data_IF_115373486328
#
_entry.id   IF_115373486328
#
_cell.length_a   1.000
_cell.length_b   1.000
_cell.length_c   1.000
_cell.angle_alpha   90.00
_cell.angle_beta   90.00
_cell.angle_gamma   90.00
#
_symmetry.space_group_name_H-M   'P 1'
#
loop_
_entity.id
_entity.type
_entity.pdbx_description
1 polymer ?
#
# COMPACT_ATOMS: atom_id res chain seq x y z
N UNK A 1 11.17 2.09 7.22
CA UNK A 1 10.86 0.64 6.97
C UNK A 1 9.34 0.41 7.53
N UNK A 2 8.64 -0.07 6.12
CA UNK A 2 7.31 -0.56 6.56
C UNK A 2 6.48 0.25 6.23
N UNK A 3 6.32 0.93 5.17
CA UNK A 3 5.30 1.86 4.21
C UNK A 3 4.32 1.18 3.61
N UNK A 4 3.43 2.01 3.10
CA UNK A 4 2.10 1.44 2.78
C UNK A 4 1.91 0.04 2.99
N UNK A 5 1.70 -0.39 4.98
CA UNK A 5 1.12 -1.03 5.56
C UNK A 5 1.73 -2.66 5.26
N UNK A 6 3.01 -2.32 4.51
CA UNK A 6 3.68 -3.66 4.07
C UNK A 6 5.04 -4.10 5.24
N UNK A 7 5.58 -4.82 5.62
CA UNK A 7 6.29 -4.84 6.23
C UNK A 7 6.88 -6.41 7.14
N UNK A 8 7.91 -6.50 7.83
CA UNK A 8 8.30 -8.36 8.71
C UNK A 8 8.62 -7.63 9.69
N UNK A 9 8.17 -7.17 10.40
CA UNK A 9 8.50 -7.10 12.16
C UNK A 9 7.63 -8.21 13.12
N UNK A 10 7.00 -8.81 12.10
CA UNK A 10 6.39 -10.46 12.62
C UNK A 10 6.73 -11.48 11.87
N UNK A 11 8.21 -11.44 11.61
CA UNK A 11 8.40 -12.83 10.80
C UNK A 11 7.75 -12.64 9.51
N UNK A 12 7.55 -14.28 8.98
CA UNK A 12 7.37 -14.89 7.85
C UNK A 12 5.27 -14.91 8.09
N UNK A 13 5.15 -14.66 8.91
CA UNK A 13 3.46 -15.06 9.43
C UNK A 13 3.29 -16.59 8.58
N UNK A 14 3.92 -17.66 8.20
CA UNK A 14 3.49 -18.35 7.42
C UNK A 14 3.03 -19.31 8.15
N UNK A 15 2.16 -20.42 7.22
CA UNK A 15 1.10 -21.07 8.05
C UNK A 15 0.75 -22.33 6.84
N UNK A 16 -0.02 -23.99 7.20
CA UNK A 16 -0.03 -24.54 6.62
C UNK A 16 -0.86 -24.30 5.24
N UNK A 17 -0.35 -23.49 3.99
CA UNK A 17 -0.99 -23.53 2.62
C UNK A 17 -1.26 -21.79 3.01
N UNK A 18 -0.26 -21.49 3.78
CA UNK A 18 -0.21 -19.32 3.51
C UNK A 18 0.86 -18.70 3.41
N UNK A 19 1.24 -17.66 2.54
CA UNK A 19 2.77 -17.75 2.98
C UNK A 19 2.60 -16.01 2.68
N UNK A 20 1.54 -15.30 3.75
CA UNK A 20 1.74 -13.91 3.96
C UNK A 20 2.42 -12.87 3.05
N UNK A 21 3.52 -12.84 3.54
CA UNK A 21 4.97 -11.83 2.75
C UNK A 21 4.79 -12.17 1.57
N UNK A 22 4.91 -13.31 0.91
CA UNK A 22 4.85 -13.59 -0.71
C UNK A 22 4.11 -13.62 -1.04
N UNK A 23 2.65 -13.35 -0.59
CA UNK A 23 1.20 -12.79 -1.09
C UNK A 23 1.17 -11.66 -1.11
N UNK A 24 1.48 -10.98 0.35
CA UNK A 24 1.31 -9.25 -0.07
C UNK A 24 2.24 -8.56 -0.23
N UNK A 25 3.60 -8.86 -1.00
CA UNK A 25 4.76 -8.32 -1.61
C UNK A 25 4.98 -8.66 -2.82
N UNK A 26 4.59 -9.46 -3.34
CA UNK A 26 4.85 -10.35 -4.85
C UNK A 26 4.42 -8.72 -5.79
N UNK A 27 2.76 -8.57 -5.96
CA UNK A 27 2.33 -7.64 -6.90
C UNK A 27 2.94 -6.12 -6.50
N UNK A 28 2.73 -5.91 -4.86
CA UNK A 28 2.73 -4.84 -4.58
C UNK A 28 4.32 -4.10 -4.33
N UNK A 29 5.02 -5.09 -4.56
CA UNK A 29 6.60 -4.42 -4.29
C UNK A 29 7.18 -5.21 -6.09
N UNK A 30 6.55 -5.75 -6.48
CA UNK A 30 6.75 -6.40 -8.19
C UNK A 30 7.90 -7.09 -7.55
N UNK A 31 8.35 -7.50 -6.60
CA UNK A 31 9.47 -9.04 -6.16
C UNK A 31 8.66 -10.53 -6.60
N UNK A 32 9.74 -10.71 -6.90
CA UNK A 32 9.39 -12.85 -7.46
C UNK A 32 9.15 -13.56 -6.49
N UNK A 33 8.16 -14.12 -6.64
CA UNK A 33 7.57 -15.20 -4.83
C UNK A 33 9.09 -16.05 -4.46
N UNK A 34 9.48 -16.44 -5.59
CA UNK A 34 10.96 -17.44 -5.02
C UNK A 34 11.96 -16.39 -4.09
N UNK A 35 12.24 -15.08 -4.71
CA UNK A 35 12.93 -14.27 -3.66
C UNK A 35 12.42 -13.86 -2.44
N UNK A 36 10.96 -13.69 -2.15
CA UNK A 36 10.07 -13.79 -1.01
C UNK A 36 10.54 -14.95 -0.51
N UNK A 37 10.30 -15.91 -0.74
CA UNK A 37 10.29 -17.05 0.37
C UNK A 37 11.58 -17.27 0.11
N UNK A 38 12.91 -17.22 -0.38
CA UNK A 38 14.09 -17.32 0.27
C UNK A 38 14.14 -16.04 1.36
N UNK A 39 13.82 -14.57 1.55
CA UNK A 39 13.63 -14.00 2.51
C UNK A 39 12.84 -14.68 3.65
N UNK A 40 11.95 -14.98 3.64
CA UNK A 40 11.38 -15.56 4.12
C UNK A 40 11.36 -16.83 5.45
N UNK A 41 12.30 -17.37 4.66
CA UNK A 41 13.33 -18.62 5.33
C UNK A 41 14.44 -18.02 5.98
N UNK A 42 14.55 -16.83 5.65
CA UNK A 42 16.13 -16.32 6.37
C UNK A 42 15.39 -14.94 7.69
N UNK A 43 14.50 -14.92 8.20
CA UNK A 43 14.03 -14.44 8.98
C UNK A 43 13.98 -15.45 10.24
N UNK A 44 14.85 -14.29 10.78
CA UNK A 44 15.04 -15.03 12.72
C UNK A 44 13.95 -14.85 13.79
N UNK A 45 12.72 -13.95 13.40
CA UNK A 45 12.25 -13.03 14.42
C UNK A 45 10.52 -13.21 13.89
N UNK A 46 9.84 -12.94 14.50
CA UNK A 46 8.29 -13.32 15.05
C UNK A 46 7.92 -12.68 15.42
N UNK A 47 8.62 -11.41 15.78
CA UNK A 47 7.97 -10.23 16.74
C UNK A 47 8.23 -9.14 16.49
N UNK A 48 7.79 -8.35 17.20
CA UNK A 48 8.65 -6.53 16.47
C UNK A 48 9.60 -6.36 17.61
N UNK A 49 9.91 -7.03 18.50
CA UNK A 49 11.77 -6.59 19.45
C UNK A 49 12.25 -7.51 19.04
N UNK A 50 12.15 -8.52 18.90
CA UNK A 50 13.13 -9.38 17.80
C UNK A 50 13.52 -8.94 16.58
N UNK A 51 12.78 -8.27 16.06
CA UNK A 51 12.63 -7.19 14.61
C UNK A 51 14.23 -6.31 14.93
N UNK A 52 13.97 -6.03 15.68
CA UNK A 52 14.47 -4.47 16.31
C UNK A 52 16.02 -4.63 16.90
N UNK A 53 15.85 -6.05 17.86
CA UNK A 53 17.32 -6.98 17.80
C UNK A 53 17.77 -6.78 16.91
N UNK A 54 17.51 -7.35 15.84
CA UNK A 54 18.07 -8.16 14.46
C UNK A 54 18.81 -6.95 13.59
N UNK A 55 18.49 -5.68 13.94
CA UNK A 55 18.72 -5.11 13.25
C UNK A 55 20.14 -4.42 14.07
N UNK A 56 20.42 -4.40 15.56
CA UNK A 56 21.33 -3.75 16.65
C UNK A 56 22.86 -4.97 16.14
N UNK A 57 22.38 -5.87 15.71
CA UNK A 57 23.50 -7.06 15.14
C UNK A 57 24.30 -6.92 13.64
N UNK A 58 23.37 -5.83 12.90
CA UNK A 58 23.92 -5.45 11.65
C UNK A 58 24.83 -4.45 12.02
N UNK A 59 25.74 -4.56 10.88
CA UNK A 59 26.99 -3.55 10.54
C UNK A 59 26.35 -2.47 9.60
N UNK A 60 25.38 -1.97 10.33
CA UNK A 60 24.61 -0.83 9.00
C UNK A 60 25.29 0.44 8.86
N UNK A 61 25.18 0.88 7.82
CA UNK A 61 25.59 2.71 7.81
C UNK A 61 24.49 3.43 7.89
N UNK A 62 23.45 3.40 7.50
CA UNK A 62 22.35 4.38 7.67
C UNK A 62 21.33 4.13 9.30
N UNK A 63 20.89 4.57 9.86
CA UNK A 63 20.06 4.91 11.02
C UNK A 63 18.76 3.90 10.47
N UNK A 64 18.20 3.18 10.87
CA UNK A 64 16.70 2.74 10.56
C UNK A 64 16.21 2.52 11.76
N UNK A 65 14.49 3.00 11.07
CA UNK A 65 13.61 3.13 12.20
C UNK A 65 12.87 2.43 11.15
N UNK A 66 11.50 1.67 11.61
CA UNK A 66 11.27 1.01 11.73
C UNK A 66 9.34 1.12 11.86
N UNK A 67 7.99 1.33 10.99
CA UNK A 67 6.60 1.56 10.98
C UNK A 67 6.27 0.10 11.44
N UNK A 68 5.29 -0.05 12.17
CA UNK A 68 4.28 -1.19 12.33
C UNK A 68 3.42 -1.14 10.65
N UNK A 69 3.43 -2.27 10.10
CA UNK A 69 2.67 -2.40 9.13
C UNK A 69 0.97 -2.75 9.49
N UNK A 70 0.27 -2.43 9.55
CA UNK A 70 -1.31 -2.54 9.40
C UNK A 70 -1.37 -3.91 8.91
N UNK A 71 -1.04 -4.19 7.73
CA UNK A 71 -1.61 -5.20 6.71
C UNK A 71 -0.94 -6.46 7.41
N UNK A 72 0.17 -6.35 8.16
CA UNK A 72 0.74 -7.65 8.71
C UNK A 72 0.19 -7.82 10.32
N UNK A 73 -0.31 -6.73 10.66
CA UNK A 73 -0.87 -6.59 11.90
C UNK A 73 -2.52 -7.14 12.13
N UNK A 74 -2.89 -7.22 10.95
CA UNK A 74 -4.00 -7.67 10.80
C UNK A 74 -4.04 -9.17 10.73
N UNK A 75 -3.04 -9.71 9.98
CA UNK A 75 -2.91 -10.67 9.63
C UNK A 75 -2.63 -11.72 10.72
N UNK A 76 -1.51 -10.98 11.67
CA UNK A 76 -0.85 -11.42 12.66
C UNK A 76 -1.98 -11.93 14.02
N UNK A 77 -3.17 -10.82 14.33
CA UNK A 77 -4.23 -11.29 15.27
C UNK A 77 -5.19 -12.06 14.74
N UNK A 78 -5.80 -11.77 13.37
CA UNK A 78 -6.91 -12.54 12.25
C UNK A 78 -6.51 -13.49 11.41
N UNK A 79 -5.20 -13.60 11.79
CA UNK A 79 -4.86 -14.83 9.68
C UNK A 79 -5.10 -13.79 8.74
N UNK A 80 -4.94 -14.52 7.48
CA UNK A 80 -4.46 -13.64 6.13
C UNK A 80 -6.42 -13.84 5.71
N UNK A 81 -6.99 -15.23 5.63
CA UNK A 81 -8.59 -15.04 5.76
C UNK A 81 -9.51 -14.04 6.17
N UNK A 82 -9.46 -14.11 7.34
CA UNK A 82 -10.25 -12.96 8.13
C UNK A 82 -10.27 -11.82 7.65
N UNK A 83 -8.74 -11.11 7.91
CA UNK A 83 -7.92 -10.18 7.78
C UNK A 83 -8.23 -9.37 6.34
N UNK A 84 -8.62 -10.21 5.35
CA UNK A 84 -9.38 -9.45 3.71
C UNK A 84 -10.69 -9.75 3.69
N UNK A 85 -11.80 -10.44 4.70
CA UNK A 85 -12.76 -10.49 4.76
C UNK A 85 -13.71 -9.92 5.36
N UNK A 86 -13.59 -9.50 6.62
CA UNK A 86 -14.42 -8.65 7.50
C UNK A 86 -13.77 -8.10 8.31
N UNK A 87 -14.21 -6.85 9.32
CA UNK A 87 -13.31 -6.49 10.69
C UNK A 87 -13.13 -7.56 11.19
N UNK A 88 -12.45 -6.41 12.33
CA UNK A 88 -11.60 -7.19 13.70
C UNK A 88 -13.21 -7.11 14.91
N UNK A 89 -13.17 -8.28 15.50
CA UNK A 89 -14.35 -8.27 16.54
C UNK A 89 -13.41 -7.56 17.41
N UNK A 90 -14.32 -7.26 18.95
CA UNK A 90 -13.53 -6.60 19.98
C UNK A 90 -12.37 -6.99 20.42
N UNK A 91 -12.49 -8.87 20.71
CA UNK A 91 -10.76 -8.75 21.09
C UNK A 91 -9.87 -8.67 20.40
N UNK A 92 -10.04 -9.56 19.12
CA UNK A 92 -9.14 -8.93 18.02
C UNK A 92 -8.33 -7.58 18.19
N UNK A 93 -9.24 -6.48 18.07
CA UNK A 93 -9.29 -4.97 17.88
C UNK A 93 -8.52 -4.64 19.44
N UNK A 94 -8.74 -5.20 20.43
CA UNK A 94 -8.16 -4.74 21.49
C UNK A 94 -6.60 -5.39 21.68
N UNK A 95 -6.44 -6.73 20.94
CA UNK A 95 -5.18 -7.34 20.77
C UNK A 95 -4.03 -6.82 19.55
N UNK A 96 -4.62 -5.78 18.71
CA UNK A 96 -4.01 -5.36 17.83
C UNK A 96 -3.57 -3.68 18.45
N UNK A 97 -4.40 -3.06 19.57
CA UNK A 97 -4.30 -1.82 20.42
C UNK A 97 -2.90 -2.57 20.82
N UNK A 98 -2.71 -3.23 21.87
CA UNK A 98 -1.56 -4.05 22.29
C UNK A 98 -0.82 -4.30 22.26
N UNK A 99 -0.55 -5.14 20.92
CA UNK A 99 1.00 -4.96 19.91
C UNK A 99 0.99 -3.79 19.69
N UNK A 100 0.24 -2.78 19.00
CA UNK A 100 0.69 -1.85 18.46
C UNK A 100 1.11 -0.80 19.96
N UNK A 101 0.77 -0.72 21.15
CA UNK A 101 0.92 -0.04 22.44
C UNK A 101 2.73 -0.60 22.65
N UNK A 102 3.00 -2.15 22.99
CA UNK A 102 4.48 -2.43 22.85
C UNK A 102 5.32 -2.19 22.03
N UNK A 103 4.84 -1.75 20.33
CA UNK A 103 5.77 -1.59 19.14
C UNK A 103 6.38 -0.06 19.51
N UNK A 104 4.89 0.96 20.45
CA UNK A 104 5.61 1.91 20.61
C UNK A 104 6.64 2.35 21.53
N UNK A 105 6.45 1.67 22.64
CA UNK A 105 7.37 1.58 23.94
C UNK A 105 8.62 1.49 23.81
N UNK A 106 8.56 0.08 22.42
CA UNK A 106 10.33 -0.04 21.83
C UNK A 106 10.31 0.31 20.99
N UNK A 107 10.18 1.59 20.30
CA UNK A 107 10.57 2.93 19.61
C UNK A 107 10.24 2.51 18.15
N UNK A 108 9.19 2.33 17.99
CA UNK A 108 8.63 2.34 16.60
C UNK A 108 8.11 3.50 15.95
N UNK A 109 8.28 4.17 14.94
CA UNK A 109 7.65 5.66 14.37
C UNK A 109 6.43 5.31 14.83
N UNK A 110 5.49 4.38 14.51
CA UNK A 110 4.29 4.59 13.69
C UNK A 110 3.15 3.45 13.88
N UNK A 111 2.44 4.00 13.12
CA UNK A 111 1.31 2.73 12.25
C UNK A 111 1.67 3.21 10.80
N UNK A 112 1.83 2.10 9.85
CA UNK A 112 1.92 2.36 8.47
C UNK A 112 0.73 1.53 7.75
N UNK A 113 -0.05 2.71 7.13
CA UNK A 113 -1.91 1.89 6.14
C UNK A 113 -1.29 2.42 4.58
N UNK A 114 -2.41 1.87 4.04
CA UNK A 114 -2.33 2.09 2.80
C UNK A 114 -3.75 2.06 2.29
N UNK A 115 -3.95 2.89 1.75
CA UNK A 115 -5.54 3.19 0.48
C UNK A 115 -5.33 3.52 -1.03
N UNK A 116 -4.14 2.87 -1.70
CA UNK A 116 -3.90 2.83 -3.14
C UNK A 116 -4.77 1.26 -3.71
N UNK A 117 -6.05 1.78 -4.53
CA UNK A 117 -6.88 0.66 -4.95
C UNK A 117 -6.25 -0.49 -5.89
N UNK A 118 -4.93 -0.31 -6.57
CA UNK A 118 -4.25 -1.30 -7.40
C UNK A 118 -3.36 -2.78 -6.22
N UNK A 119 -3.55 -2.16 -5.04
CA UNK A 119 -2.26 -2.93 -3.93
C UNK A 119 -3.24 -4.85 -4.15
N UNK A 120 -3.22 -5.73 -4.49
CA UNK A 120 -3.52 -7.25 -4.77
C UNK A 120 -2.61 -8.12 -3.97
N UNK A 121 -3.59 -9.00 -3.63
CA UNK A 121 -2.93 -10.44 -3.10
C UNK A 121 -2.08 -11.34 -4.18
N UNK A 122 -1.44 -11.89 -4.66
CA UNK A 122 -0.41 -12.74 -5.37
C UNK A 122 -0.60 -14.38 -5.26
N UNK A 123 -1.47 -14.69 -4.37
CA UNK A 123 -1.56 -16.33 -4.24
C UNK A 123 -3.34 -16.68 -4.55
N UNK A 124 -3.50 -17.87 -5.01
CA UNK A 124 -4.76 -18.45 -5.02
C UNK A 124 -5.21 -18.70 -4.07
N UNK A 125 -6.32 -18.60 -3.03
CA UNK A 125 -7.58 -18.03 -4.32
C UNK A 125 -7.66 -16.54 -4.17
N UNK A 126 -6.42 -15.93 -3.84
CA UNK A 126 -6.80 -14.63 -3.21
C UNK A 126 -6.69 -13.49 -4.61
N UNK A 127 -6.25 -13.53 -5.26
CA UNK A 127 -5.54 -12.96 -6.49
C UNK A 127 -6.44 -11.57 -6.66
N UNK A 128 -7.79 -11.85 -6.58
CA UNK A 128 -9.06 -10.73 -6.56
C UNK A 128 -8.84 -9.99 -5.44
N UNK A 129 -8.16 -10.16 -4.39
CA UNK A 129 -8.41 -9.40 -2.97
C UNK A 129 -7.14 -8.57 -2.87
N UNK A 130 -7.81 -7.22 -2.49
CA UNK A 130 -6.92 -6.34 -1.65
C UNK A 130 -5.98 -6.81 -0.63
N UNK A 131 -4.89 -5.82 -0.36
CA UNK A 131 -4.24 -6.15 1.23
C UNK A 131 -4.81 -5.71 2.12
N UNK A 132 -4.91 -6.38 3.11
CA UNK A 132 -5.57 -6.46 4.38
C UNK A 132 -6.04 -5.07 5.03
N UNK A 133 -5.03 -3.90 5.06
CA UNK A 133 -5.10 -3.17 5.58
C UNK A 133 -6.39 -2.13 4.92
N UNK A 134 -6.90 -2.32 3.94
CA UNK A 134 -7.59 -2.04 2.69
C UNK A 134 -9.10 -2.60 3.42
N UNK A 135 -9.51 -3.16 3.90
CA UNK A 135 -10.66 -3.91 4.65
C UNK A 135 -10.70 -3.21 6.14
N UNK A 136 -9.93 -2.43 6.48
CA UNK A 136 -10.10 -1.24 7.32
C UNK A 136 -11.16 -0.71 7.66
N UNK A 137 -11.99 -0.73 8.66
CA UNK A 137 -13.16 -0.16 9.28
C UNK A 137 -12.64 1.58 9.99
N UNK A 138 -13.44 2.96 9.76
CA UNK A 138 -12.82 3.44 10.25
C UNK A 138 -12.87 4.16 12.03
N UNK A 139 -13.80 2.91 12.76
CA UNK A 139 -13.80 2.52 14.28
C UNK A 139 -12.45 2.26 14.18
N UNK A 140 -12.13 0.95 13.71
CA UNK A 140 -10.40 0.21 13.57
C UNK A 140 -8.81 1.05 13.42
N UNK A 141 -9.16 1.92 12.35
CA UNK A 141 -7.80 3.06 12.11
C UNK A 141 -8.34 4.23 13.37
N UNK A 142 -9.54 4.84 13.94
CA UNK A 142 -9.41 5.58 15.21
C UNK A 142 -9.32 4.96 16.27
N UNK A 143 -8.93 3.82 16.64
CA UNK A 143 -8.87 3.24 17.69
C UNK A 143 -7.31 3.06 17.39
N UNK A 144 -6.74 2.26 16.66
CA UNK A 144 -5.37 2.38 17.05
C UNK A 144 -4.45 3.69 16.23
N UNK A 145 -4.90 4.39 15.80
CA UNK A 145 -4.34 5.90 15.39
C UNK A 145 -4.62 6.85 17.02
N UNK A 146 -5.27 6.40 17.50
CA UNK A 146 -5.30 7.19 19.31
C UNK A 146 -4.15 6.24 19.90
N UNK A 147 -3.48 5.43 19.76
CA UNK A 147 -2.88 4.60 20.65
C UNK A 147 -1.61 5.42 20.10
N UNK A 148 -1.01 5.37 18.99
CA UNK A 148 0.07 6.08 17.81
C UNK A 148 -0.21 7.44 18.40
N UNK A 149 -1.43 8.49 18.64
CA UNK A 149 -1.14 9.98 18.86
C UNK A 149 -1.34 9.81 20.61
N UNK A 150 -1.63 8.94 21.72
CA UNK A 150 -1.09 8.99 22.56
C UNK A 150 0.46 8.62 22.96
N UNK A 151 1.60 7.95 22.14
CA UNK A 151 2.82 7.83 21.98
C UNK A 151 3.59 8.93 21.44
N UNK A 152 2.60 9.85 20.93
CA UNK A 152 3.35 10.94 19.99
C UNK A 152 4.03 10.42 18.62
N UNK A 153 3.55 9.53 17.95
CA UNK A 153 4.33 8.61 16.77
C UNK A 153 3.48 8.95 15.60
N UNK A 154 3.86 8.41 14.39
CA UNK A 154 3.71 8.83 13.13
C UNK A 154 2.17 7.96 12.28
N UNK A 155 1.42 8.64 12.00
CA UNK A 155 0.66 7.49 11.11
C UNK A 155 1.11 7.84 9.81
N UNK A 156 2.19 7.14 9.28
CA UNK A 156 2.43 6.80 7.84
C UNK A 156 1.26 6.34 6.80
N UNK A 157 0.71 6.73 5.88
CA UNK A 157 -0.11 6.49 4.65
C UNK A 157 0.04 7.09 3.22
N UNK A 158 -0.93 5.92 2.48
CA UNK A 158 -1.10 6.35 1.39
C UNK A 158 -2.51 6.73 0.86
N UNK A 159 -3.39 7.54 0.22
CA UNK A 159 -4.32 8.19 0.47
C UNK A 159 -5.21 6.90 -0.09
N UNK A 160 -6.30 7.10 -0.34
CA UNK A 160 -7.76 6.65 -1.04
C UNK A 160 -7.74 7.33 -2.15
N UNK A 161 -7.33 7.06 -3.21
CA UNK A 161 -7.93 7.55 -4.67
C UNK A 161 -8.51 8.05 -5.05
N UNK A 162 -9.88 6.21 -4.64
CA UNK A 162 -11.23 5.93 -5.83
C UNK A 162 -11.80 6.66 -5.18
N UNK A 163 -11.75 7.30 -4.04
CA UNK A 163 -12.81 7.85 -3.43
C UNK A 163 -12.41 9.57 -2.39
N UNK A 164 -12.43 10.89 -3.32
CA UNK A 164 -11.70 12.01 -2.65
C UNK A 164 -12.62 11.99 -1.27
N UNK A 165 -14.40 12.41 -0.93
CA UNK A 165 -14.91 12.23 -0.06
C UNK A 165 -14.01 11.61 1.20
N UNK A 166 -14.38 10.24 0.88
CA UNK A 166 -13.52 8.59 1.48
C UNK A 166 -12.42 9.35 2.20
N UNK A 167 -11.58 9.88 1.20
CA UNK A 167 -10.19 10.45 1.53
C UNK A 167 -9.90 11.49 2.44
N UNK A 168 -10.55 12.38 2.32
CA UNK A 168 -10.84 13.63 2.96
C UNK A 168 -11.68 13.33 4.42
N UNK A 169 -12.72 12.71 4.48
CA UNK A 169 -12.90 12.23 5.69
C UNK A 169 -11.97 11.32 6.67
N UNK A 170 -10.77 10.22 6.20
CA UNK A 170 -10.02 9.23 6.57
C UNK A 170 -8.79 10.73 7.03
N UNK A 171 -8.68 11.59 6.46
CA UNK A 171 -8.05 12.32 6.74
C UNK A 171 -8.02 13.33 8.13
N UNK A 172 -9.58 13.28 8.36
CA UNK A 172 -10.30 14.09 9.45
C UNK A 172 -9.29 13.61 10.95
N UNK A 173 -8.46 11.89 10.32
CA UNK A 173 -8.14 11.38 12.19
C UNK A 173 -6.91 11.95 12.12
N UNK A 174 -5.94 12.84 11.22
CA UNK A 174 -5.37 13.79 11.97
C UNK A 174 -5.77 14.62 12.87
N UNK A 175 -6.72 15.48 12.42
CA UNK A 175 -7.51 16.59 13.76
C UNK A 175 -7.38 16.26 15.04
N UNK A 176 -6.55 17.51 15.75
CA UNK A 176 -6.67 17.53 17.32
C UNK A 176 -7.44 18.21 17.70
N UNK A 177 -8.40 19.00 16.81
CA UNK A 177 -9.82 19.67 17.23
C UNK A 177 -10.82 18.08 17.47
N UNK A 178 -10.79 17.16 16.99
CA UNK A 178 -11.57 16.16 16.43
C UNK A 178 -11.55 15.20 17.36
N UNK A 179 -10.27 15.20 18.24
CA UNK A 179 -9.71 13.62 18.26
C UNK A 179 -8.55 14.02 19.54
N UNK A 180 -8.22 15.38 20.10
CA UNK A 180 -7.69 15.63 21.63
C UNK A 180 -6.18 16.01 20.72
N UNK A 181 -5.69 15.66 20.82
CA UNK A 181 -3.92 15.97 19.97
C UNK A 181 -3.62 15.67 18.40
N UNK A 182 -2.82 16.82 18.25
CA UNK A 182 -2.99 16.37 16.33
C UNK A 182 -2.11 15.16 16.36
N UNK A 183 -2.33 14.84 15.20
CA UNK A 183 -1.38 13.54 15.07
C UNK A 183 -0.41 13.73 13.50
N UNK A 184 0.40 13.92 13.80
CA UNK A 184 1.83 13.57 13.21
C UNK A 184 1.66 12.80 11.93
N UNK A 185 0.99 13.09 10.74
CA UNK A 185 0.55 12.40 9.37
C UNK A 185 1.74 12.47 8.26
N UNK A 186 2.23 11.32 7.91
CA UNK A 186 2.92 11.32 6.89
C UNK A 186 2.32 10.68 5.47
N UNK A 187 1.65 11.57 4.54
CA UNK A 187 0.86 11.17 3.33
C UNK A 187 2.14 10.67 1.43
N UNK A 188 1.71 9.78 1.78
CA UNK A 188 2.73 9.31 0.10
C UNK A 188 1.32 9.77 -1.27
N UNK A 189 1.31 10.23 -2.04
CA UNK A 189 2.69 12.07 -1.94
C UNK A 189 1.94 12.64 -2.71
N UNK A 190 2.44 13.72 -2.58
CA UNK A 190 2.04 15.34 -3.12
C UNK A 190 2.52 15.00 -4.41
N UNK A 191 2.49 14.00 -5.81
CA UNK A 191 3.14 13.86 -7.10
C UNK A 191 2.14 15.11 -8.22
N UNK A 192 3.35 15.59 -8.69
CA UNK A 192 2.10 16.56 -9.95
C UNK A 192 2.29 15.43 -11.56
N UNK A 193 1.59 14.89 -11.65
CA UNK A 193 1.52 13.99 -12.80
C UNK A 193 1.00 14.53 -13.99
N UNK A 194 1.79 14.33 -15.65
CA UNK A 194 1.15 14.80 -16.67
C UNK A 194 -0.46 14.72 -16.59
N UNK A 195 -0.72 13.05 -16.55
CA UNK A 195 -1.81 12.81 -16.80
C UNK A 195 -3.42 13.54 -15.72
N UNK A 196 -2.67 14.07 -14.31
CA UNK A 196 -3.53 14.92 -13.81
C UNK A 196 -2.58 16.28 -13.34
N UNK A 197 -2.50 17.42 -14.46
CA UNK A 197 -1.68 18.59 -13.76
C UNK A 197 -2.82 19.57 -12.79
N UNK A 198 -1.68 19.65 -11.81
CA UNK A 198 -2.41 20.39 -10.58
C UNK A 198 -2.59 19.50 -9.31
N UNK A 199 -2.78 18.18 -9.42
CA UNK A 199 -2.94 17.16 -8.54
C UNK A 199 -1.85 17.71 -7.24
N UNK A 200 -1.19 17.70 -7.19
CA UNK A 200 -0.33 18.54 -5.82
C UNK A 200 -1.38 19.51 -6.07
N UNK A 201 -1.44 20.37 -6.29
CA UNK A 201 -2.14 21.61 -5.39
C UNK A 201 -3.71 21.36 -4.78
N UNK A 202 -3.99 20.31 -4.87
CA UNK A 202 -5.28 19.51 -4.49
C UNK A 202 -4.62 19.32 -3.20
N UNK A 203 -3.73 18.35 -3.26
CA UNK A 203 -2.90 17.64 -1.82
C UNK A 203 -2.74 18.48 -1.27
N UNK A 204 -2.11 19.41 -1.44
CA UNK A 204 -1.73 20.73 -0.63
C UNK A 204 -2.39 21.62 -0.05
N UNK A 205 -3.83 21.68 -1.24
CA UNK A 205 -5.14 22.83 -0.26
C UNK A 205 -5.71 21.92 0.85
N UNK A 206 -6.32 20.83 0.42
CA UNK A 206 -6.16 19.63 1.70
C UNK A 206 -5.39 19.75 3.06
N UNK A 207 -3.98 19.12 3.05
CA UNK A 207 -3.54 19.95 3.89
C UNK A 207 -3.07 21.24 4.46
N UNK A 208 -3.25 22.03 3.95
CA UNK A 208 -3.60 23.42 4.58
C UNK A 208 -4.40 23.93 4.97
N UNK A 209 -5.85 23.17 4.54
CA UNK A 209 -7.36 23.10 5.28
C UNK A 209 -6.96 22.51 6.56
N UNK A 210 -6.45 21.00 6.31
CA UNK A 210 -6.66 20.15 7.96
C UNK A 210 -5.58 20.85 9.01
N UNK A 211 -4.45 21.19 8.20
CA UNK A 211 -3.16 22.13 9.18
C UNK A 211 -3.93 23.39 9.81
N UNK A 212 -5.64 23.93 9.43
CA UNK A 212 -5.18 24.86 9.86
C UNK A 212 -5.90 25.23 11.29
N UNK A 213 -6.22 26.30 11.99
CA UNK A 213 -6.23 26.39 13.55
C UNK A 213 -7.54 25.82 13.58
N UNK A 214 -8.42 25.94 12.27
CA UNK A 214 -9.88 25.12 12.63
C UNK A 214 -9.83 24.00 13.12
N UNK A 215 -8.78 23.00 12.23
CA UNK A 215 -8.74 21.63 12.64
C UNK A 215 -7.70 20.87 13.27
N UNK A 216 -6.55 21.65 13.54
CA UNK A 216 -5.31 21.43 14.19
C UNK A 216 -5.04 20.11 13.98
N UNK A 217 -4.42 19.77 12.37
CA UNK A 217 -3.72 18.50 12.32
C UNK A 217 -2.07 19.33 11.96
N UNK A 218 -1.79 17.79 11.58
CA UNK A 218 -0.49 17.85 11.01
C UNK A 218 -0.02 16.88 10.27
N UNK A 219 -0.81 17.20 9.15
CA UNK A 219 -0.69 16.19 7.57
C UNK A 219 0.51 17.30 6.79
N UNK A 220 1.25 15.95 6.55
CA UNK A 220 2.52 16.60 5.46
C UNK A 220 2.32 15.34 4.36
N UNK A 221 2.14 16.00 3.14
CA UNK A 221 3.00 14.85 2.13
C UNK A 221 3.95 14.63 1.65
N UNK A 222 4.63 13.62 1.38
CA UNK A 222 5.97 13.42 1.04
C UNK A 222 6.20 14.08 -0.07
N UNK A 223 7.19 14.43 -0.81
CA UNK A 223 7.71 14.81 -2.16
C UNK A 223 8.81 14.34 -2.75
N UNK A 224 8.83 14.13 -4.05
CA UNK A 224 10.44 13.22 -4.32
C UNK A 224 10.64 15.27 -5.45
N UNK A 225 12.10 14.76 -4.64
CA UNK A 225 13.00 15.95 -4.70
C UNK A 225 13.49 15.80 -6.35
N UNK A 226 13.19 14.96 -6.89
CA UNK A 226 13.51 14.79 -8.20
C UNK A 226 12.51 14.35 -9.71
N UNK A 227 12.23 14.07 -10.72
CA UNK A 227 11.19 13.62 -11.55
C UNK A 227 11.61 12.10 -11.41
N UNK A 228 10.43 11.90 -11.23
CA UNK A 228 10.39 10.07 -11.00
C UNK A 228 10.21 9.92 -12.38
N UNK A 229 10.94 8.83 -12.71
CA UNK A 229 10.46 8.13 -14.30
C UNK A 229 10.99 6.55 -13.40
N UNK A 230 9.63 5.71 -14.32
CA UNK A 230 9.65 4.09 -14.34
C UNK A 230 10.14 3.77 -15.93
N UNK A 231 10.87 2.51 -15.28
CA UNK A 231 10.82 1.86 -16.43
C UNK A 231 10.63 0.33 -16.48
N UNK A 232 9.59 -0.42 -16.69
CA UNK A 232 9.11 -1.59 -16.67
C UNK A 232 9.70 -2.62 -17.98
N UNK A 233 10.29 -3.77 -17.30
CA UNK A 233 10.16 -4.46 -19.22
C UNK A 233 8.77 -5.41 -18.97
N UNK A 234 7.99 -5.46 -19.80
CA UNK A 234 6.69 -6.03 -19.58
C UNK A 234 5.72 -5.01 -18.88
N UNK A 235 4.63 -5.80 -18.72
CA UNK A 235 3.37 -5.45 -17.54
C UNK A 235 3.79 -6.23 -16.19
N UNK A 236 4.38 -5.54 -15.66
CA UNK A 236 4.85 -6.30 -14.44
C UNK A 236 4.59 -5.27 -13.03
N UNK A 237 4.35 -3.77 -13.46
CA UNK A 237 4.46 -2.79 -12.55
C UNK A 237 2.66 -2.49 -11.43
N UNK A 238 2.93 -2.28 -10.56
CA UNK A 238 1.37 -2.09 -10.05
C UNK A 238 0.76 -1.34 -10.69
N UNK A 239 1.14 0.17 -11.11
CA UNK A 239 0.39 0.82 -11.73
C UNK A 239 -0.96 0.35 -12.83
N UNK A 240 -1.02 -0.95 -13.41
CA UNK A 240 -1.18 -1.38 -14.63
C UNK A 240 -2.41 -2.56 -14.23
N UNK A 241 -1.90 -2.57 -12.78
CA UNK A 241 -3.50 -3.21 -11.74
C UNK A 241 -4.71 -2.18 -12.06
N UNK A 242 -4.94 -1.21 -12.25
CA UNK A 242 -6.05 -0.02 -12.36
C UNK A 242 -6.76 -0.84 -13.47
N UNK A 243 -5.97 -1.42 -14.62
CA UNK A 243 -7.10 -2.23 -15.47
C UNK A 243 -7.11 -3.77 -15.21
N UNK A 244 -8.72 -3.90 -15.29
CA UNK A 244 -8.60 -5.55 -15.32
C UNK A 244 -7.89 -6.72 -16.21
N UNK A 245 -7.74 -5.97 -17.59
CA UNK A 245 -6.99 -6.90 -18.67
C UNK A 245 -5.84 -6.95 -17.99
N UNK A 246 -5.18 -5.40 -17.72
CA UNK A 246 -3.22 -5.84 -16.87
C UNK A 246 -3.55 -6.80 -15.95
N UNK A 247 -4.32 -6.58 -15.13
CA UNK A 247 -4.23 -7.21 -13.43
C UNK A 247 -4.50 -8.51 -13.61
N UNK A 248 -5.08 -9.12 -14.55
CA UNK A 248 -5.10 -10.62 -15.35
C UNK A 248 -3.66 -10.98 -15.38
N UNK A 249 -2.82 -10.08 -16.38
CA UNK A 249 -1.96 -10.58 -16.71
C UNK A 249 -0.37 -10.31 -15.60
N UNK A 250 -0.79 -9.17 -14.95
CA UNK A 250 0.30 -9.54 -13.90
C UNK A 250 -0.46 -10.71 -12.14
N UNK A 251 -1.29 -11.03 -12.46
CA UNK A 251 -1.59 -11.96 -11.22
C UNK A 251 -1.55 -13.66 -11.86
N UNK A 252 -0.45 -13.71 -13.24
CA UNK A 252 0.38 -14.31 -13.61
C UNK A 252 1.57 -14.26 -13.19
N UNK A 253 2.58 -15.58 -12.75
CA UNK A 253 3.86 -15.33 -12.84
C UNK A 253 4.71 -14.83 -13.24
N UNK A 254 5.43 -14.25 -12.49
CA UNK A 254 6.54 -13.78 -13.62
C UNK A 254 7.00 -14.34 -14.78
N UNK A 255 7.15 -15.82 -14.55
CA UNK A 255 8.42 -16.67 -15.32
C UNK A 255 7.39 -17.49 -15.85
N UNK A 256 6.15 -17.27 -15.83
CA UNK A 256 4.78 -18.32 -16.46
C UNK A 256 4.48 -17.59 -18.16
N UNK A 257 6.04 -17.94 -18.85
CA UNK A 257 5.77 -17.14 -20.01
C UNK A 257 4.45 -17.43 -21.33
N UNK A 258 4.21 -18.79 -20.97
CA UNK A 258 3.19 -19.88 -21.37
C UNK A 258 2.20 -19.05 -21.24
N UNK A 259 1.60 -19.18 -20.06
CA UNK A 259 0.33 -18.47 -19.68
C UNK A 259 0.08 -17.03 -19.83
N UNK A 260 1.50 -15.88 -19.99
CA UNK A 260 1.64 -14.72 -20.20
C UNK A 260 1.10 -14.20 -21.68
N UNK A 261 1.60 -15.78 -22.05
CA UNK A 261 1.77 -15.28 -24.17
C UNK A 261 0.03 -15.81 -24.48
N UNK A 262 -0.27 -17.03 -24.21
CA UNK A 262 -1.80 -17.03 -24.17
C UNK A 262 -3.11 -16.10 -23.85
N UNK A 263 -2.70 -15.74 -23.23
CA UNK A 263 -3.57 -14.51 -22.32
C UNK A 263 -3.35 -12.91 -23.41
N UNK A 264 -2.13 -12.97 -23.60
CA UNK A 264 -1.93 -11.60 -24.72
C UNK A 264 -2.55 -11.68 -26.18
N UNK A 265 -2.47 -13.36 -26.35
CA UNK A 265 -2.84 -13.79 -27.73
C UNK A 265 -4.31 -13.92 -27.88
N UNK A 266 -5.10 -14.37 -26.75
CA UNK A 266 -6.55 -13.92 -26.78
C UNK A 266 -7.07 -13.18 -27.27
N UNK A 267 -8.12 -13.03 -28.48
CA UNK A 267 -8.68 -12.04 -29.18
C UNK A 267 -9.93 -11.18 -28.20
N UNK A 268 -10.17 -12.10 -27.24
CA UNK A 268 -11.23 -11.62 -26.11
C UNK A 268 -10.31 -10.14 -25.21
N UNK A 269 -9.32 -10.92 -24.66
CA UNK A 269 -8.59 -10.22 -23.93
C UNK A 269 -7.83 -8.97 -24.42
N UNK A 270 -6.85 -8.97 -25.94
CA UNK A 270 -6.76 -7.96 -26.44
C UNK A 270 -7.63 -7.13 -27.03
N UNK A 271 -9.07 -7.23 -27.45
CA UNK A 271 -10.43 -6.21 -27.76
C UNK A 271 -10.45 -5.21 -25.76
N UNK A 272 -10.42 -6.32 -24.88
CA UNK A 272 -10.47 -5.50 -23.63
C UNK A 272 -9.75 -4.56 -23.08
N UNK A 273 -7.80 -5.00 -23.04
CA UNK A 273 -7.49 -4.42 -23.10
C UNK A 273 -7.18 -3.23 -23.97
N UNK A 274 -7.78 -2.79 -25.67
CA UNK A 274 -7.66 -2.03 -25.96
C UNK A 274 -8.61 -1.17 -25.93
N UNK A 275 -9.61 -1.26 -25.33
CA UNK A 275 -10.92 -0.57 -24.55
C UNK A 275 -10.51 -0.02 -23.39
N UNK A 276 -9.85 -0.75 -22.81
CA UNK A 276 -9.61 -0.02 -21.24
C UNK A 276 -9.02 0.74 -21.42
N UNK A 277 -7.60 0.08 -22.16
CA UNK A 277 -6.47 1.36 -22.28
C UNK A 277 -6.84 2.29 -23.21
N UNK A 278 -7.57 2.78 -24.12
CA UNK A 278 -8.48 4.15 -24.74
C UNK A 278 -9.20 5.21 -24.09
N UNK A 279 -9.96 4.29 -23.19
CA UNK A 279 -11.33 4.89 -22.84
C UNK A 279 -11.27 5.16 -20.77
N UNK A 280 -10.05 3.82 -20.28
CA UNK A 280 -10.45 3.81 -19.17
C UNK A 280 -11.28 3.01 -18.32
N UNK A 281 -11.26 2.08 -17.44
CA UNK A 281 -12.55 1.42 -16.51
C UNK A 281 -12.88 2.25 -15.61
N UNK A 282 -12.78 3.27 -14.54
CA UNK A 282 -13.57 3.52 -13.74
C UNK A 282 -13.53 5.30 -13.57
N UNK A 283 -12.75 5.96 -14.70
CA UNK A 283 -13.67 7.00 -14.74
C UNK A 283 -12.09 7.96 -14.07
N UNK A 284 -12.00 7.47 -13.40
CA UNK A 284 -10.47 7.83 -12.59
C UNK A 284 -9.19 7.21 -12.47
N UNK A 285 -9.06 6.19 -13.27
CA UNK A 285 -7.76 5.57 -13.50
C UNK A 285 -6.93 6.06 -14.19
N UNK A 286 -5.60 6.36 -14.18
CA UNK A 286 -4.43 6.48 -15.60
C UNK A 286 -5.01 6.53 -16.94
N UNK A 287 -5.74 5.24 -17.18
CA UNK A 287 -6.35 5.97 -18.79
C UNK A 287 -7.21 6.33 -18.70
N UNK A 288 -8.41 6.54 -18.29
CA UNK A 288 -9.42 7.38 -18.18
C UNK A 288 -8.64 8.87 -18.08
N UNK A 289 -7.80 9.15 -16.96
CA UNK A 289 -7.60 11.15 -17.25
C UNK A 289 -6.44 11.06 -18.54
N UNK A 290 -6.22 9.87 -19.02
CA UNK A 290 -5.20 10.17 -20.34
C UNK A 290 -6.44 10.10 -21.49
N UNK A 291 -7.00 10.06 -21.60
CA UNK A 291 -8.07 10.28 -22.29
C UNK A 291 -9.02 11.02 -22.81
N UNK A 292 -9.49 11.91 -20.83
CA UNK A 292 -10.29 12.87 -20.95
C UNK A 292 -9.12 14.25 -21.23
N UNK A 293 -7.83 14.12 -21.54
CA UNK A 293 -6.72 14.95 -21.72
C UNK A 293 -6.56 14.75 -22.97
N UNK A 294 -7.17 14.02 -23.65
CA UNK A 294 -6.40 13.91 -25.11
C UNK A 294 -5.09 13.89 -25.43
N UNK A 295 -4.08 13.27 -24.51
CA UNK A 295 -3.13 13.00 -24.07
C UNK A 295 -2.30 11.97 -25.31
N UNK A 296 -1.35 11.98 -25.88
CA UNK A 296 -1.09 10.69 -27.25
C UNK A 296 -0.60 9.78 -25.97
N UNK A 297 -0.80 8.81 -27.09
CA UNK A 297 -0.56 7.30 -26.67
C UNK A 297 0.72 7.40 -26.15
N UNK A 298 1.68 7.94 -25.60
CA UNK A 298 3.03 7.93 -25.53
C UNK A 298 3.41 7.01 -24.17
N UNK A 299 3.02 6.25 -24.20
CA UNK A 299 3.77 5.02 -23.98
C UNK A 299 4.25 4.42 -25.03
N UNK A 300 5.61 4.29 -25.02
CA UNK A 300 6.49 4.04 -26.22
C UNK A 300 6.72 3.20 -25.98
N UNK A 301 6.08 1.79 -26.49
CA UNK A 301 6.93 0.36 -25.94
C UNK A 301 7.74 0.17 -26.88
N UNK A 302 9.35 0.83 -26.02
CA UNK A 302 10.65 0.10 -26.96
C UNK A 302 10.68 -1.45 -27.06
N UNK A 303 10.93 -1.80 -27.95
CA UNK A 303 11.52 -3.30 -28.20
C UNK A 303 12.99 -3.16 -27.39
N UNK A 304 12.92 -3.84 -26.78
CA UNK A 304 14.49 -4.21 -26.41
C UNK A 304 15.62 -3.95 -27.58
N UNK A 305 16.90 -3.25 -27.39
CA UNK A 305 17.60 -2.73 -28.45
C UNK A 305 18.46 -4.30 -27.98
N UNK A 306 18.25 -5.18 -29.24
CA UNK A 306 19.33 -6.30 -29.32
C UNK A 306 20.87 -6.17 -29.29
#
# INVERSE_FOLDING_TARGET
VGNCSLGTCFGSQETEGQEPIVDCFTRVENIPKKVLRKCAEAMTWDNPEDYLKHFENLNLGPNIAAFVPHSMLRIEVMGLDASISRAPNELELQKMEQILEGAMELGYLGLSTDGLPFHYLSNDPHTDKRIPTQFASFKELRRLLSVVRKHDRVWQTTPIIENRLKALFYFTLTSGRLFGKPLKTSALSAMEMTAAPNSSKLFLGVAKLLNSKLLDGRLHFQALGTNFRVWSDGIVSPLFEELSSTAELIALEYDDYEGRQRLMHDPEWVERFRKEWRHGRTGDDFASWKAKRGLPDSLVIREPEK
#
